data_IF_043402332931
#
_entry.id   IF_043402332931
#
_cell.length_a   1.000
_cell.length_b   1.000
_cell.length_c   1.000
_cell.angle_alpha   90.00
_cell.angle_beta   90.00
_cell.angle_gamma   90.00
#
_symmetry.space_group_name_H-M   'P 1'
#
loop_
_entity.id
_entity.type
_entity.pdbx_description
1 polymer ?
#
# COMPACT_ATOMS: atom_id res chain seq x y z
N UNK A 1 9.10 -38.94 -36.59
CA UNK A 1 9.59 -37.24 -36.67
C UNK A 1 8.44 -36.69 -37.04
N UNK A 2 8.46 -35.66 -36.01
CA UNK A 2 7.54 -34.44 -35.84
C UNK A 2 7.91 -33.78 -34.52
N UNK A 3 8.43 -32.45 -34.65
CA UNK A 3 9.56 -31.62 -33.76
C UNK A 3 8.75 -31.37 -32.80
N UNK A 4 9.61 -30.68 -31.26
CA UNK A 4 9.38 -29.52 -30.59
C UNK A 4 7.53 -28.58 -30.70
N UNK A 5 7.07 -28.48 -29.39
CA UNK A 5 6.49 -27.44 -29.11
C UNK A 5 6.56 -27.27 -27.76
N UNK A 6 7.97 -26.88 -27.38
CA UNK A 6 8.65 -26.27 -26.41
C UNK A 6 7.91 -25.00 -25.90
N UNK A 7 6.71 -25.27 -24.89
CA UNK A 7 5.66 -24.28 -24.10
C UNK A 7 6.88 -23.83 -23.07
N UNK A 8 7.17 -22.71 -23.80
CA UNK A 8 8.14 -21.31 -22.77
C UNK A 8 6.67 -20.82 -21.55
N UNK A 9 7.02 -21.44 -20.43
CA UNK A 9 6.25 -20.59 -19.53
C UNK A 9 7.38 -19.52 -18.94
N UNK A 10 6.70 -18.61 -19.64
CA UNK A 10 7.46 -17.41 -18.90
C UNK A 10 7.04 -16.94 -17.50
N UNK A 11 7.19 -17.65 -16.27
CA UNK A 11 7.13 -17.00 -15.01
C UNK A 11 7.44 -16.07 -14.93
N UNK A 12 6.55 -14.61 -15.02
CA UNK A 12 7.06 -13.38 -14.48
C UNK A 12 7.41 -13.68 -12.72
N UNK A 13 8.46 -13.73 -12.27
CA UNK A 13 8.64 -13.11 -11.19
C UNK A 13 7.94 -11.83 -10.61
N UNK A 14 6.91 -11.45 -10.46
CA UNK A 14 6.48 -11.25 -9.46
C UNK A 14 6.96 -10.74 -8.59
N UNK A 15 8.22 -10.09 -8.01
CA UNK A 15 8.45 -9.74 -7.03
C UNK A 15 7.71 -8.91 -5.85
N UNK A 16 6.82 -9.81 -5.55
CA UNK A 16 5.41 -9.36 -4.83
C UNK A 16 6.21 -8.35 -3.65
N UNK A 17 5.89 -6.94 -3.66
CA UNK A 17 5.47 -6.05 -2.79
C UNK A 17 4.03 -6.59 -1.87
N UNK A 18 4.50 -6.97 -0.61
CA UNK A 18 3.40 -7.37 0.02
C UNK A 18 2.71 -5.74 0.70
N UNK A 19 0.84 -6.08 0.89
CA UNK A 19 0.55 -5.62 1.56
C UNK A 19 -0.55 -6.26 2.67
N UNK A 20 -0.11 -5.41 3.86
CA UNK A 20 -0.73 -6.13 4.86
C UNK A 20 -1.68 -4.99 6.15
N UNK A 21 -3.19 -5.67 6.22
CA UNK A 21 -3.87 -4.46 6.64
C UNK A 21 -4.16 -5.27 7.43
N UNK A 22 -4.55 -3.96 8.77
CA UNK A 22 -5.14 -4.58 10.11
C UNK A 22 -6.06 -3.28 10.39
N UNK A 23 -7.38 -3.90 10.65
CA UNK A 23 -8.69 -3.41 10.98
C UNK A 23 -8.63 -2.58 12.14
N UNK A 24 -9.24 -1.84 12.60
CA UNK A 24 -9.51 -1.62 14.03
C UNK A 24 -11.06 -1.05 14.30
N UNK A 25 -11.50 -2.37 15.35
CA UNK A 25 -13.01 -2.05 15.77
C UNK A 25 -13.96 -2.05 14.33
N UNK A 26 -14.68 -1.46 13.80
CA UNK A 26 -15.88 -1.61 13.16
C UNK A 26 -15.37 -1.52 11.80
N UNK A 27 -16.04 -2.63 11.24
CA UNK A 27 -16.04 -2.52 9.01
C UNK A 27 -16.69 -1.40 8.93
N UNK A 28 -16.06 -0.78 7.75
CA UNK A 28 -16.63 0.33 7.38
C UNK A 28 -16.60 -0.37 5.79
N UNK A 29 -17.38 -0.09 4.64
CA UNK A 29 -17.65 0.11 3.17
C UNK A 29 -16.52 -0.08 2.33
N UNK A 30 -15.72 -0.09 1.46
CA UNK A 30 -14.41 0.06 0.94
C UNK A 30 -14.82 1.23 0.14
N UNK A 31 -13.87 2.34 -0.08
CA UNK A 31 -13.70 3.61 -1.18
C UNK A 31 -12.97 3.26 -1.73
N UNK A 32 -13.17 4.09 -2.92
CA UNK A 32 -12.18 4.16 -4.14
C UNK A 32 -11.13 4.49 -3.58
N UNK A 33 -10.10 3.59 -4.52
CA UNK A 33 -8.40 4.18 -3.99
C UNK A 33 -8.01 5.31 -4.32
N UNK A 34 -8.94 6.05 -5.67
CA UNK A 34 -8.31 7.32 -6.29
C UNK A 34 -8.99 8.54 -5.34
N UNK A 35 -9.99 8.17 -3.88
CA UNK A 35 -10.47 8.85 -3.03
C UNK A 35 -9.70 9.05 -1.90
N UNK A 36 -8.71 8.00 -1.62
CA UNK A 36 -8.01 8.08 -0.72
C UNK A 36 -6.71 8.96 -0.77
N UNK A 37 -7.06 9.84 0.34
CA UNK A 37 -5.81 10.86 0.69
C UNK A 37 -4.76 10.39 0.87
N UNK A 38 -3.42 10.98 0.89
CA UNK A 38 -2.30 10.26 1.76
C UNK A 38 -1.77 11.28 2.32
N UNK A 39 -1.50 11.57 3.46
CA UNK A 39 -1.21 12.76 4.53
C UNK A 39 0.09 12.62 5.04
N UNK A 40 1.13 13.18 5.55
CA UNK A 40 2.53 12.73 5.56
C UNK A 40 2.51 13.16 7.86
N UNK A 41 1.65 13.92 7.72
CA UNK A 41 1.20 14.42 9.19
C UNK A 41 -0.54 13.97 9.13
N UNK A 42 -0.58 13.62 10.87
CA UNK A 42 -1.89 13.87 11.49
C UNK A 42 -2.79 15.25 10.87
N UNK A 43 -3.91 15.21 10.30
CA UNK A 43 -4.87 16.55 10.16
C UNK A 43 -5.20 17.20 11.54
N UNK A 44 -5.09 18.67 11.47
CA UNK A 44 -5.87 18.53 12.50
C UNK A 44 -7.73 18.30 13.15
N UNK A 45 -8.62 18.13 11.68
CA UNK A 45 -10.10 18.16 11.69
C UNK A 45 -10.17 16.91 13.02
N UNK A 46 -11.30 17.10 13.26
CA UNK A 46 -11.61 15.13 14.35
C UNK A 46 -11.57 14.05 12.59
N UNK A 47 -11.09 13.08 13.42
CA UNK A 47 -10.86 11.91 12.50
C UNK A 47 -10.70 10.52 13.71
N UNK A 48 -11.60 9.64 12.97
CA UNK A 48 -11.07 8.17 13.49
C UNK A 48 -9.99 7.13 12.89
N UNK A 49 -9.43 6.66 13.78
CA UNK A 49 -8.38 5.76 13.66
C UNK A 49 -9.78 4.43 12.83
N UNK A 50 -9.12 3.92 12.01
CA UNK A 50 -10.09 2.88 11.67
C UNK A 50 -9.01 1.25 10.77
N UNK A 51 -7.79 1.43 11.23
CA UNK A 51 -6.76 0.40 10.94
C UNK A 51 -5.63 1.05 10.68
N UNK A 52 -4.60 0.00 10.68
CA UNK A 52 -3.06 0.44 10.23
C UNK A 52 -2.55 -0.54 8.57
N UNK A 53 -2.27 -0.08 7.71
CA UNK A 53 -1.55 -0.23 6.45
C UNK A 53 0.34 -0.57 6.80
N UNK A 54 0.31 -1.60 6.33
CA UNK A 54 1.66 -1.55 6.18
C UNK A 54 2.26 -2.10 4.79
N UNK A 55 2.83 -1.84 3.97
CA UNK A 55 3.12 -1.80 2.60
C UNK A 55 4.59 -2.03 2.55
N UNK A 56 5.22 -3.04 1.84
CA UNK A 56 6.29 -3.85 1.22
C UNK A 56 6.74 -3.20 -0.22
N UNK A 57 7.14 -2.47 -0.77
CA UNK A 57 7.16 -1.91 -1.66
C UNK A 57 8.87 -1.97 -2.34
N UNK A 58 8.96 -2.64 -3.68
CA UNK A 58 10.51 -3.32 -4.14
C UNK A 58 10.33 -1.97 -5.63
N UNK A 59 11.20 -1.04 -5.59
CA UNK A 59 11.68 -0.30 -6.47
C UNK A 59 12.86 -0.49 -7.86
N UNK A 60 12.67 -1.34 -9.10
CA UNK A 60 13.98 -1.46 -9.74
C UNK A 60 14.46 -0.20 -10.35
N UNK A 61 15.82 -1.12 -10.69
CA UNK A 61 16.49 0.60 -11.33
C UNK A 61 17.71 0.91 -10.15
N UNK A 62 18.23 1.36 -10.36
CA UNK A 62 19.29 2.01 -9.60
C UNK A 62 18.93 3.51 -8.58
N UNK A 63 18.00 3.90 -8.31
CA UNK A 63 17.66 4.98 -6.96
C UNK A 63 17.01 4.19 -6.55
N UNK A 64 16.90 4.32 -4.74
CA UNK A 64 16.37 4.34 -3.36
C UNK A 64 14.55 4.61 -3.65
N UNK A 65 14.07 3.68 -2.95
CA UNK A 65 12.94 3.38 -3.34
C UNK A 65 12.23 4.71 -1.86
N UNK A 66 11.31 5.84 -2.09
CA UNK A 66 10.66 6.18 -1.42
C UNK A 66 9.42 6.44 -1.32
N UNK A 67 9.09 7.00 -0.08
CA UNK A 67 7.48 6.99 0.55
C UNK A 67 6.43 7.19 -0.80
N UNK A 68 6.76 8.16 -2.32
CA UNK A 68 6.13 8.03 -3.15
C UNK A 68 6.03 6.69 -4.20
N UNK A 69 6.86 6.08 -3.87
CA UNK A 69 6.60 4.70 -4.58
C UNK A 69 5.33 3.86 -3.99
N UNK A 70 5.02 3.91 -2.95
CA UNK A 70 4.54 3.11 -2.30
C UNK A 70 2.82 3.59 -2.00
N UNK A 71 2.78 5.33 -2.65
CA UNK A 71 1.06 5.48 -2.79
C UNK A 71 0.16 5.25 -3.11
N UNK A 72 0.18 4.37 -4.22
CA UNK A 72 -1.09 3.58 -4.82
C UNK A 72 -1.03 2.38 -3.95
N UNK A 73 -0.31 1.66 -3.64
CA UNK A 73 -0.25 0.57 -2.62
C UNK A 73 -1.06 0.97 -1.21
N UNK A 74 -0.92 1.93 -0.30
CA UNK A 74 -1.22 2.75 0.40
C UNK A 74 -2.53 2.89 0.66
N UNK A 75 -3.32 3.57 -0.87
CA UNK A 75 -4.59 4.43 -1.33
C UNK A 75 -5.40 2.72 -1.22
N UNK A 76 -4.74 1.89 -2.29
CA UNK A 76 -5.40 0.73 -2.21
C UNK A 76 -5.81 -0.20 -0.93
N UNK A 77 -5.28 0.06 -0.20
CA UNK A 77 -4.94 -0.80 1.13
C UNK A 77 -5.72 0.42 2.16
N UNK A 78 -6.20 1.37 1.56
CA UNK A 78 -6.77 2.37 2.99
C UNK A 78 -7.90 2.11 2.26
N UNK A 79 -8.53 1.79 0.86
CA UNK A 79 -10.02 2.07 0.23
C UNK A 79 -10.27 0.87 0.65
N UNK A 80 -9.95 -0.70 0.78
CA UNK A 80 -10.27 -1.76 1.27
C UNK A 80 -10.82 -1.73 2.91
N UNK A 81 -10.14 -0.74 3.51
CA UNK A 81 -10.78 -0.35 4.91
C UNK A 81 -12.11 0.65 5.14
N UNK A 82 -12.65 1.19 3.78
CA UNK A 82 -13.01 2.01 4.03
C UNK A 82 -12.75 3.70 4.23
N UNK A 83 -11.54 3.58 4.04
CA UNK A 83 -10.52 4.98 4.48
C UNK A 83 -11.25 6.60 3.95
N UNK A 84 -10.99 7.78 4.57
CA UNK A 84 -11.17 8.59 3.28
C UNK A 84 -9.66 9.44 3.79
N UNK A 85 -8.55 8.93 4.44
CA UNK A 85 -7.32 9.10 4.19
C UNK A 85 -6.47 7.94 4.79
N UNK A 86 -5.48 8.27 4.42
CA UNK A 86 -4.35 7.49 5.18
C UNK A 86 -2.54 8.18 5.82
N UNK A 87 -2.57 7.93 6.54
CA UNK A 87 -1.82 8.78 7.02
C UNK A 87 -0.19 8.50 7.42
N UNK A 88 0.71 8.77 6.83
CA UNK A 88 1.93 7.93 6.96
C UNK A 88 2.85 8.20 8.52
N UNK A 89 2.93 7.33 8.86
CA UNK A 89 3.57 7.11 10.40
C UNK A 89 4.89 6.81 10.64
N UNK A 90 5.68 5.86 9.64
CA UNK A 90 7.02 5.39 9.34
C UNK A 90 7.17 5.50 8.24
N UNK A 91 8.35 5.11 8.09
CA UNK A 91 9.35 4.46 6.69
C UNK A 91 10.18 4.15 7.24
N UNK A 92 10.59 2.90 6.12
CA UNK A 92 11.91 2.58 6.55
C UNK A 92 12.86 1.39 5.23
N UNK A 93 13.35 1.62 4.71
CA UNK A 93 14.48 1.19 3.91
C UNK A 93 14.45 0.05 4.25
N UNK A 94 14.05 -1.44 4.02
CA UNK A 94 14.61 -2.40 4.55
C UNK A 94 15.76 -2.61 3.58
N UNK A 95 16.12 -2.72 2.70
CA UNK A 95 17.37 -2.66 1.57
C UNK A 95 17.21 -1.54 0.60
N UNK A 96 18.49 -1.61 -0.09
CA UNK A 96 18.63 -0.44 -1.42
C UNK A 96 17.43 0.10 -2.25
N UNK A 97 17.05 -1.52 -2.48
CA UNK A 97 15.79 -1.68 -3.58
C UNK A 97 14.81 -1.80 -2.87
N UNK A 98 14.45 -1.84 -1.53
CA UNK A 98 12.61 -2.17 -1.26
C UNK A 98 12.62 -0.87 0.61
N UNK A 99 11.19 -0.75 -0.12
CA UNK A 99 10.71 0.25 1.36
C UNK A 99 9.83 0.00 2.03
N UNK A 100 9.72 -0.25 3.52
CA UNK A 100 8.42 -0.70 4.31
C UNK A 100 7.84 0.72 4.81
N UNK A 101 6.65 0.94 4.19
CA UNK A 101 5.63 2.04 4.99
C UNK A 101 5.00 1.24 5.50
N UNK A 102 4.38 2.36 6.87
CA UNK A 102 3.55 1.87 7.53
C UNK A 102 2.63 3.39 8.09
N UNK A 103 1.24 2.94 7.80
CA UNK A 103 0.22 4.12 7.51
C UNK A 103 -0.76 3.78 8.29
N UNK A 104 -1.74 4.71 9.36
CA UNK A 104 -2.95 4.76 9.70
C UNK A 104 -4.17 5.38 9.14
N UNK A 105 -4.75 4.41 8.75
CA UNK A 105 -6.22 4.87 7.57
C UNK A 105 -7.05 5.14 8.82
N UNK A 106 -7.63 6.76 8.14
CA UNK A 106 -8.58 7.48 8.94
C UNK A 106 -9.56 7.63 8.26
N UNK A 107 -10.42 8.25 9.09
CA UNK A 107 -12.04 8.09 8.44
C UNK A 107 -12.55 9.62 9.01
N UNK A 108 -12.86 10.70 8.24
CA UNK A 108 -13.99 11.81 9.10
C UNK A 108 -15.00 10.93 9.76
N UNK A 109 -15.64 11.79 10.79
CA UNK A 109 -17.04 11.80 11.14
C UNK A 109 -17.78 12.10 10.17
N UNK A 110 -19.17 11.43 10.00
CA UNK A 110 -20.01 11.39 9.12
C UNK A 110 -21.15 13.02 9.72
#
# INVERSE_FOLDING_TARGET
MYRCLAVILIATLTACGGTQVRPYGEHYSPTLPGEVEVFYSFPHEEHNKIGAVDVKRYKPGFSKPTVYDAVEKLQEAGAELGAHAVVVVDSQNIDDRVIRVTAEAIRWPD
#
